data_IF_163099057892
#
_entry.id   IF_163099057892
#
_cell.length_a   1.000
_cell.length_b   1.000
_cell.length_c   1.000
_cell.angle_alpha   90.00
_cell.angle_beta   90.00
_cell.angle_gamma   90.00
#
_symmetry.space_group_name_H-M   'P 1'
#
loop_
_entity.id
_entity.type
_entity.pdbx_description
1 polymer ?
#
# COMPACT_ATOMS: atom_id res chain seq x y z
N UNK A 1 28.43 37.09 -13.51
CA UNK A 1 28.16 35.55 -13.70
C UNK A 1 28.23 35.12 -12.37
N UNK A 2 26.58 35.23 -11.33
CA UNK A 2 26.14 34.93 -10.11
C UNK A 2 26.12 33.57 -9.74
N UNK A 3 26.77 31.99 -10.07
CA UNK A 3 26.31 31.74 -9.67
C UNK A 3 25.49 30.70 -8.17
N UNK A 4 24.76 30.65 -8.32
CA UNK A 4 23.74 30.68 -7.19
C UNK A 4 24.25 29.25 -6.42
N UNK A 5 24.42 29.55 -4.72
CA UNK A 5 24.74 28.78 -4.21
C UNK A 5 24.25 27.39 -3.88
N UNK A 6 24.22 26.11 -3.71
CA UNK A 6 23.72 25.06 -4.02
C UNK A 6 23.41 24.59 -2.55
N UNK A 7 21.84 24.19 -2.79
CA UNK A 7 20.84 24.00 -1.68
C UNK A 7 20.80 22.75 -1.60
N UNK A 8 21.36 22.24 -0.11
CA UNK A 8 21.42 20.83 0.38
C UNK A 8 20.48 19.50 0.03
N UNK A 9 19.46 20.04 -0.78
CA UNK A 9 18.40 19.14 -1.05
C UNK A 9 18.20 18.79 -2.16
N UNK A 10 19.46 18.54 -3.57
CA UNK A 10 19.15 18.60 -4.81
C UNK A 10 18.53 16.71 -5.27
N UNK A 11 17.13 17.41 -5.27
CA UNK A 11 15.85 16.23 -5.44
C UNK A 11 15.56 17.11 -6.78
N UNK A 12 15.84 16.40 -8.01
CA UNK A 12 15.00 16.99 -9.38
C UNK A 12 13.45 16.64 -9.21
N UNK A 13 12.83 17.05 -9.53
CA UNK A 13 11.27 16.07 -9.43
C UNK A 13 11.15 15.93 -11.12
N UNK A 14 10.43 14.86 -11.06
CA UNK A 14 10.53 13.86 -11.74
C UNK A 14 9.40 14.83 -13.22
N UNK A 15 8.81 15.63 -12.80
CA UNK A 15 7.87 16.99 -13.58
C UNK A 15 9.57 17.81 -14.52
N UNK A 16 10.21 18.09 -14.01
CA UNK A 16 11.59 18.46 -14.42
C UNK A 16 12.64 17.49 -15.20
N UNK A 17 12.51 16.54 -14.90
CA UNK A 17 13.36 15.75 -15.84
C UNK A 17 12.58 15.27 -17.13
N UNK A 18 11.15 15.42 -17.15
CA UNK A 18 10.15 15.07 -18.15
C UNK A 18 9.96 16.16 -19.04
N UNK A 19 10.37 17.46 -18.68
CA UNK A 19 10.36 19.00 -19.56
C UNK A 19 11.89 18.82 -20.49
N UNK A 20 12.78 18.11 -19.87
CA UNK A 20 14.27 18.02 -20.69
C UNK A 20 13.57 17.20 -22.13
N UNK A 21 12.64 15.86 -22.22
CA UNK A 21 12.09 15.55 -22.92
C UNK A 21 11.39 16.25 -24.31
N UNK A 22 10.87 17.83 -23.69
CA UNK A 22 9.87 18.47 -24.90
C UNK A 22 11.00 19.34 -25.15
N UNK A 23 12.02 19.71 -24.55
CA UNK A 23 12.80 20.82 -25.26
C UNK A 23 13.83 21.05 -23.94
N UNK A 24 15.03 20.66 -24.36
CA UNK A 24 16.71 21.05 -23.61
C UNK A 24 16.85 22.39 -23.17
N UNK A 25 16.57 23.26 -24.41
CA UNK A 25 16.91 24.57 -24.35
C UNK A 25 15.46 25.37 -23.62
N UNK A 26 14.41 24.90 -23.60
CA UNK A 26 13.25 25.57 -22.69
C UNK A 26 14.15 25.77 -21.13
N UNK A 27 14.20 24.05 -21.05
CA UNK A 27 14.66 24.13 -19.28
C UNK A 27 16.01 25.00 -18.67
N UNK A 28 16.75 25.23 -19.89
CA UNK A 28 18.11 26.23 -19.53
C UNK A 28 17.54 26.90 -19.84
N UNK A 29 16.76 27.75 -20.41
CA UNK A 29 15.98 29.32 -20.40
C UNK A 29 15.43 29.22 -19.20
N UNK A 30 14.55 28.36 -18.52
CA UNK A 30 13.82 28.46 -17.29
C UNK A 30 15.20 28.28 -16.11
N UNK A 31 15.52 27.96 -16.57
CA UNK A 31 16.70 27.70 -15.00
C UNK A 31 17.74 29.04 -15.28
N UNK A 32 17.88 29.69 -15.93
CA UNK A 32 18.71 30.95 -16.25
C UNK A 32 17.65 32.02 -15.66
N UNK A 33 16.69 31.99 -16.31
CA UNK A 33 16.00 33.74 -16.59
C UNK A 33 14.86 33.10 -15.39
N UNK A 34 14.12 32.10 -14.83
CA UNK A 34 13.13 31.52 -14.12
C UNK A 34 11.68 31.41 -15.06
N UNK A 35 10.79 30.60 -14.62
CA UNK A 35 9.96 29.95 -15.39
C UNK A 35 9.13 31.23 -15.64
N UNK A 36 8.26 31.27 -16.67
CA UNK A 36 7.54 32.43 -17.08
C UNK A 36 5.98 31.82 -17.53
N UNK A 37 4.90 31.82 -16.48
CA UNK A 37 3.72 30.91 -17.16
C UNK A 37 3.07 32.55 -17.18
N UNK A 38 2.17 32.35 -18.41
CA UNK A 38 0.64 33.35 -18.65
C UNK A 38 -0.55 32.91 -17.33
N UNK A 39 -1.69 33.95 -17.22
CA UNK A 39 -2.66 33.93 -16.71
C UNK A 39 -3.21 32.50 -16.84
N UNK A 40 -3.51 32.53 -18.14
CA UNK A 40 -4.55 31.00 -18.67
C UNK A 40 -3.51 29.51 -18.32
N UNK A 41 -2.31 29.45 -18.48
CA UNK A 41 -1.71 28.85 -18.28
C UNK A 41 -1.37 28.46 -16.76
N UNK A 42 -1.52 29.47 -15.86
CA UNK A 42 -1.34 29.07 -14.51
C UNK A 42 -3.33 28.30 -13.79
N UNK A 43 -4.30 29.03 -14.74
CA UNK A 43 -5.41 28.48 -14.28
C UNK A 43 -5.82 27.04 -14.91
N UNK A 44 -5.42 26.43 -16.01
CA UNK A 44 -4.61 25.40 -16.46
C UNK A 44 -3.92 24.46 -15.18
N UNK A 45 -3.26 25.06 -15.03
CA UNK A 45 -2.09 24.36 -13.87
C UNK A 45 -3.48 24.11 -12.51
N UNK A 46 -4.05 25.01 -12.10
CA UNK A 46 -5.46 25.19 -10.99
C UNK A 46 -5.76 24.01 -11.61
N UNK A 47 -6.65 23.78 -12.37
CA UNK A 47 -7.35 23.17 -12.46
C UNK A 47 -7.16 21.52 -12.74
N UNK A 48 -5.56 20.93 -13.31
CA UNK A 48 -5.19 19.97 -13.35
C UNK A 48 -4.84 19.50 -11.74
N UNK A 49 -4.49 20.38 -11.40
CA UNK A 49 -3.98 20.33 -9.65
C UNK A 49 -5.22 19.52 -8.55
N UNK A 50 -6.32 19.88 -8.96
CA UNK A 50 -7.64 19.86 -8.60
C UNK A 50 -7.90 18.63 -8.71
N UNK A 51 -7.81 18.17 -10.04
CA UNK A 51 -8.55 16.86 -11.03
C UNK A 51 -6.91 16.24 -9.63
N UNK A 52 -5.90 15.86 -10.01
CA UNK A 52 -5.12 15.39 -9.19
C UNK A 52 -5.58 14.84 -8.09
N UNK A 53 -6.02 16.09 -7.11
CA UNK A 53 -6.05 16.00 -5.70
C UNK A 53 -7.66 14.74 -5.78
N UNK A 54 -8.11 15.12 -6.28
CA UNK A 54 -9.26 14.60 -6.24
C UNK A 54 -9.16 13.05 -6.69
N UNK A 55 -8.18 12.79 -7.75
CA UNK A 55 -8.45 11.11 -8.30
C UNK A 55 -7.29 10.74 -7.17
N UNK A 56 -6.30 11.37 -6.83
CA UNK A 56 -5.61 10.80 -5.78
C UNK A 56 -6.07 10.40 -4.47
N UNK A 57 -7.45 11.72 -3.59
CA UNK A 57 -7.89 10.86 -2.37
C UNK A 57 -9.04 9.87 -2.92
N UNK A 58 -9.42 9.82 -4.03
CA UNK A 58 -10.43 8.45 -4.36
C UNK A 58 -9.55 6.73 -4.59
N UNK A 59 -8.36 7.16 -5.16
CA UNK A 59 -7.32 5.99 -5.42
C UNK A 59 -7.15 5.58 -3.69
N UNK A 60 -6.73 6.76 -3.06
CA UNK A 60 -6.31 6.10 -1.62
C UNK A 60 -7.37 5.21 -0.91
N UNK A 61 -8.82 6.17 -1.27
CA UNK A 61 -9.58 5.56 -0.44
C UNK A 61 -10.31 4.30 -0.73
N UNK A 62 -10.11 4.28 -1.96
CA UNK A 62 -9.95 2.53 -2.81
C UNK A 62 -8.76 1.20 -2.39
N UNK A 63 -8.02 2.18 -2.32
CA UNK A 63 -6.77 1.39 -1.63
C UNK A 63 -7.02 1.09 -0.22
N UNK A 64 -7.41 2.20 0.71
CA UNK A 64 -7.46 1.56 2.18
C UNK A 64 -8.98 0.62 1.88
N UNK A 65 -9.91 0.72 1.86
CA UNK A 65 -11.03 -0.52 1.65
C UNK A 65 -10.56 -1.68 1.19
N UNK A 66 -9.33 -1.61 0.06
CA UNK A 66 -8.80 -2.97 -0.29
C UNK A 66 -7.63 -3.54 0.02
N UNK A 67 -7.09 -2.64 1.53
CA UNK A 67 -6.19 -3.20 2.15
C UNK A 67 -6.68 -4.22 3.16
N UNK A 68 -8.18 -3.32 3.88
CA UNK A 68 -8.99 -3.87 4.94
C UNK A 68 -9.62 -5.12 4.42
N UNK A 69 -10.10 -5.60 3.49
CA UNK A 69 -10.74 -6.53 2.78
C UNK A 69 -9.67 -7.74 2.67
N UNK A 70 -7.84 -7.66 2.72
CA UNK A 70 -6.73 -8.63 2.35
C UNK A 70 -6.55 -8.91 4.14
N UNK A 71 -6.91 -8.33 5.05
CA UNK A 71 -6.02 -7.99 6.51
C UNK A 71 -6.53 -9.89 7.17
N UNK A 72 -5.92 -10.80 7.36
CA UNK A 72 -6.27 -11.54 8.58
C UNK A 72 -6.14 -11.08 9.74
N UNK A 73 -7.24 -10.45 9.95
CA UNK A 73 -7.38 -9.70 11.24
C UNK A 73 -7.28 -10.70 12.98
N UNK A 74 -7.18 -11.77 13.25
CA UNK A 74 -7.05 -12.18 14.09
C UNK A 74 -5.30 -12.83 13.90
N UNK A 75 -4.84 -12.41 12.93
CA UNK A 75 -3.42 -12.88 13.13
C UNK A 75 -2.54 -11.47 13.29
N UNK A 76 -2.71 -10.40 12.35
CA UNK A 76 -2.79 -9.06 12.38
C UNK A 76 -2.39 -8.65 14.23
N UNK A 77 -3.75 -8.68 15.03
CA UNK A 77 -3.90 -8.73 16.42
C UNK A 77 -3.01 -9.44 16.89
N UNK A 78 -2.45 -10.53 17.13
CA UNK A 78 -1.94 -11.49 17.31
C UNK A 78 -0.43 -11.78 17.01
N UNK A 79 0.10 -11.52 15.84
CA UNK A 79 1.25 -11.51 15.66
C UNK A 79 1.79 -10.37 15.13
N UNK A 80 1.18 -9.54 14.60
CA UNK A 80 1.48 -7.99 14.08
C UNK A 80 1.37 -7.81 12.54
N UNK A 81 1.87 -7.61 11.52
CA UNK A 81 2.23 -7.58 9.64
C UNK A 81 3.77 -7.94 9.82
N UNK A 82 4.17 -9.16 10.64
CA UNK A 82 5.49 -9.93 10.08
C UNK A 82 4.83 -11.02 9.14
N UNK A 83 5.98 -11.65 8.71
CA UNK A 83 6.68 -12.47 7.92
C UNK A 83 5.44 -13.39 7.75
N UNK A 84 5.04 -13.98 9.22
CA UNK A 84 4.32 -15.26 9.74
C UNK A 84 3.10 -14.92 9.19
N UNK A 85 2.19 -14.16 9.47
CA UNK A 85 1.11 -13.14 9.10
C UNK A 85 1.19 -13.29 7.36
N UNK A 86 2.32 -13.11 6.72
CA UNK A 86 2.12 -12.93 5.10
C UNK A 86 1.83 -14.19 4.57
N UNK A 87 2.47 -15.26 5.29
CA UNK A 87 2.65 -16.42 4.62
C UNK A 87 1.02 -17.44 4.90
N UNK A 88 0.53 -16.56 6.07
CA UNK A 88 -0.82 -17.30 6.47
C UNK A 88 -1.87 -16.47 5.50
N UNK A 89 -1.72 -15.44 4.87
CA UNK A 89 -2.76 -14.60 3.74
C UNK A 89 -2.02 -15.34 2.44
N UNK A 90 -0.69 -15.97 1.88
CA UNK A 90 -0.59 -16.01 1.16
C UNK A 90 -1.14 -18.18 0.61
N UNK A 91 -1.34 -18.64 2.01
CA UNK A 91 -1.68 -19.82 2.13
C UNK A 91 -3.56 -19.44 1.92
N UNK A 92 -4.30 -18.94 1.99
CA UNK A 92 -5.57 -17.98 1.93
C UNK A 92 -6.07 -18.08 0.50
N UNK A 93 -5.23 -17.25 -0.06
CA UNK A 93 -5.28 -16.91 -1.47
C UNK A 93 -4.45 -18.30 -2.05
N UNK A 94 -3.59 -18.95 -2.24
CA UNK A 94 -3.20 -19.95 -2.98
C UNK A 94 -4.21 -21.16 -2.70
N UNK A 95 -4.81 -21.62 -1.77
CA UNK A 95 -5.18 -22.56 -1.36
C UNK A 95 -6.89 -22.57 -1.34
N UNK A 96 -7.31 -21.69 0.07
CA UNK A 96 -8.78 -21.45 -0.03
C UNK A 96 -9.50 -20.67 -0.72
N UNK A 97 -8.94 -19.78 -1.27
CA UNK A 97 -9.97 -19.11 -2.33
C UNK A 97 -10.10 -20.20 -3.76
N UNK A 98 -9.04 -21.23 -4.19
CA UNK A 98 -9.63 -21.91 -5.24
C UNK A 98 -10.30 -23.11 -4.58
N UNK A 99 -10.95 -23.32 -3.85
CA UNK A 99 -11.90 -24.07 -3.34
C UNK A 99 -13.55 -23.18 -2.86
N UNK A 100 -14.36 -24.16 -3.40
CA UNK A 100 -16.10 -23.44 -3.36
C UNK A 100 -16.01 -23.64 -1.28
N UNK A 101 -15.77 -24.62 -0.84
CA UNK A 101 -15.75 -24.67 1.05
C UNK A 101 -14.44 -23.47 1.34
N UNK A 102 -13.57 -23.31 0.65
CA UNK A 102 -12.31 -22.48 1.06
C UNK A 102 -13.14 -21.06 1.42
N UNK A 103 -13.62 -20.68 -0.09
CA UNK A 103 -14.45 -19.49 -0.02
C UNK A 103 -15.11 -19.39 0.99
N UNK A 104 -16.41 -20.09 1.39
CA UNK A 104 -17.33 -20.21 2.63
C UNK A 104 -16.37 -19.96 3.95
N UNK A 105 -15.18 -20.89 3.87
CA UNK A 105 -14.81 -20.45 5.21
C UNK A 105 -14.00 -19.14 4.98
N UNK A 106 -13.63 -18.47 4.46
CA UNK A 106 -12.81 -17.14 4.15
C UNK A 106 -14.06 -16.17 4.72
N UNK A 107 -15.38 -16.50 3.86
CA UNK A 107 -16.60 -15.47 4.09
C UNK A 107 -16.90 -15.28 5.04
N UNK A 108 -17.31 -16.78 6.15
CA UNK A 108 -17.28 -16.86 7.70
C UNK A 108 -16.95 -16.16 8.43
N UNK A 109 -14.93 -16.23 8.36
CA UNK A 109 -14.12 -15.71 8.66
C UNK A 109 -13.86 -14.15 8.66
N UNK A 110 -14.32 -13.76 8.20
CA UNK A 110 -14.33 -11.88 7.47
C UNK A 110 -15.31 -11.31 8.20
N UNK A 111 -16.81 -12.67 8.19
CA UNK A 111 -17.73 -11.65 9.02
C UNK A 111 -17.79 -11.83 10.74
N UNK A 112 -16.85 -12.35 11.07
CA UNK A 112 -17.13 -13.22 12.80
C UNK A 112 -16.16 -12.52 13.07
N UNK A 113 -14.81 -12.38 12.47
CA UNK A 113 -13.45 -12.05 13.46
C UNK A 113 -13.39 -10.73 13.85
N UNK A 114 -14.02 -9.20 13.15
CA UNK A 114 -13.99 -8.19 13.60
C UNK A 114 -14.81 -8.04 14.75
N UNK A 115 -15.97 -8.95 15.36
CA UNK A 115 -16.69 -8.56 16.56
C UNK A 115 -15.66 -9.61 17.61
N UNK A 116 -15.39 -10.48 16.76
CA UNK A 116 -14.19 -11.37 17.58
C UNK A 116 -12.97 -10.67 18.24
N UNK A 117 -12.54 -9.59 17.15
CA UNK A 117 -10.97 -8.70 17.45
C UNK A 117 -11.37 -7.75 18.66
N UNK A 118 -12.55 -6.87 18.45
CA UNK A 118 -12.80 -6.16 19.11
C UNK A 118 -13.33 -6.52 21.02
N UNK A 119 -13.86 -7.83 21.04
CA UNK A 119 -14.03 -8.13 21.94
C UNK A 119 -12.81 -8.85 22.63
N UNK A 120 -11.67 -9.34 21.76
CA UNK A 120 -10.31 -9.79 22.24
C UNK A 120 -9.59 -8.86 22.81
N UNK A 121 -9.75 -7.74 22.32
CA UNK A 121 -8.78 -6.15 22.38
C UNK A 121 -8.42 -5.88 23.88
N UNK A 122 -10.19 -5.99 24.78
CA UNK A 122 -9.67 -5.99 25.91
C UNK A 122 -8.87 -7.23 26.87
N UNK A 123 -8.48 -8.27 26.22
CA UNK A 123 -7.95 -9.60 26.63
C UNK A 123 -6.02 -9.50 26.66
N UNK A 124 -5.50 -9.11 26.95
CA UNK A 124 -4.15 -9.47 26.37
C UNK A 124 -3.56 -10.83 26.66
N UNK A 125 -3.98 -11.30 28.01
CA UNK A 125 -3.54 -13.04 28.34
C UNK A 125 -4.77 -13.71 26.57
N UNK A 126 -5.60 -13.74 26.31
CA UNK A 126 -6.21 -14.48 25.20
C UNK A 126 -5.00 -14.32 23.71
N UNK A 127 -5.14 -12.66 23.20
CA UNK A 127 -3.88 -12.52 22.05
C UNK A 127 -2.90 -13.18 22.44
N UNK A 128 -2.28 -13.64 23.83
CA UNK A 128 -0.91 -14.21 23.69
C UNK A 128 -1.51 -15.76 23.49
N UNK A 129 -2.26 -16.10 24.30
CA UNK A 129 -2.71 -17.31 24.44
C UNK A 129 -2.49 -17.96 22.21
N UNK A 130 -3.24 -17.14 21.78
CA UNK A 130 -3.49 -17.18 20.28
C UNK A 130 -1.74 -17.14 19.49
N UNK A 131 -0.90 -16.58 19.80
CA UNK A 131 -0.01 -16.25 19.09
C UNK A 131 1.00 -17.57 19.08
N UNK A 132 0.99 -18.54 20.11
CA UNK A 132 1.39 -19.79 19.72
C UNK A 132 0.96 -20.76 18.63
N UNK A 133 -0.53 -20.68 18.73
CA UNK A 133 -1.08 -22.11 17.36
C UNK A 133 -0.94 -21.45 16.61
N UNK A 134 -1.31 -19.93 16.19
CA UNK A 134 -1.08 -19.07 15.15
C UNK A 134 0.52 -18.94 14.34
N UNK A 135 1.10 -19.27 15.16
CA UNK A 135 3.25 -19.90 15.13
C UNK A 135 3.17 -20.85 13.79
N UNK A 136 2.30 -21.92 14.83
CA UNK A 136 2.27 -23.19 14.27
C UNK A 136 1.42 -23.42 12.98
N UNK A 137 0.78 -22.88 12.77
CA UNK A 137 0.21 -22.70 11.19
C UNK A 137 0.51 -21.79 10.20
N UNK A 138 1.28 -20.78 10.97
CA UNK A 138 1.90 -20.06 9.86
C UNK A 138 3.12 -21.42 9.40
N UNK A 139 4.14 -21.47 10.28
CA UNK A 139 4.59 -22.78 9.66
C UNK A 139 4.23 -23.76 8.74
N UNK A 140 3.14 -24.21 9.19
CA UNK A 140 2.73 -25.07 8.19
C UNK A 140 1.90 -24.61 6.88
N UNK A 141 1.52 -23.54 6.63
CA UNK A 141 1.66 -22.81 5.40
C UNK A 141 2.86 -22.06 4.93
N UNK A 142 3.51 -22.21 5.66
CA UNK A 142 4.56 -21.96 4.67
C UNK A 142 5.08 -22.94 3.81
N UNK A 143 5.45 -24.39 4.66
CA UNK A 143 5.69 -25.62 3.59
C UNK A 143 4.58 -25.66 2.81
N UNK A 144 3.41 -25.67 2.87
CA UNK A 144 2.23 -25.78 1.70
C UNK A 144 2.48 -24.66 0.24
N UNK A 145 2.33 -23.82 1.22
CA UNK A 145 3.12 -22.40 -0.10
C UNK A 145 4.20 -22.80 -0.89
N UNK A 146 5.07 -22.76 -0.32
CA UNK A 146 6.92 -23.07 -0.94
C UNK A 146 6.43 -24.50 -2.24
N UNK A 147 5.94 -25.40 -1.61
CA UNK A 147 5.23 -26.51 -2.39
C UNK A 147 4.51 -26.21 -3.53
N UNK A 148 3.56 -25.06 -3.25
CA UNK A 148 2.52 -24.39 -4.43
C UNK A 148 3.90 -23.52 -5.24
N UNK A 149 4.88 -22.93 -5.28
CA UNK A 149 5.65 -22.42 -5.60
C UNK A 149 6.66 -22.94 -6.70
N UNK A 150 7.30 -24.20 -5.80
CA UNK A 150 7.82 -25.21 -6.40
C UNK A 150 6.93 -25.70 -7.63
N UNK A 151 5.93 -26.17 -7.48
CA UNK A 151 5.20 -26.57 -9.12
C UNK A 151 4.88 -25.61 -10.07
#
# INVERSE_FOLDING_TARGET
MLMRAKREDDSVSASELAQMAYCERQVAFDAAFGRRTTGEQRAAQGRGLRAHEEFYRESRRIAEGSARKGQCFVATMALGDCEETRELRAFRDLYLRRSAMGRQFIHAYYRLSPVLCRWMQGKPALVRACRAPLRVLAGLATLFVNKALER
#
